data_IF_883187982668
#
_entry.id   IF_883187982668
#
_cell.length_a   1.000
_cell.length_b   1.000
_cell.length_c   1.000
_cell.angle_alpha   90.00
_cell.angle_beta   90.00
_cell.angle_gamma   90.00
#
_symmetry.space_group_name_H-M   'P 1'
#
loop_
_entity.id
_entity.type
_entity.pdbx_description
1 polymer ?
#
# COMPACT_ATOMS: atom_id res chain seq x y z
N UNK A 1 14.86 -12.34 -4.60
CA UNK A 1 15.40 -11.15 -3.41
C UNK A 1 14.42 -10.33 -3.10
N UNK A 2 14.40 -10.25 -1.47
CA UNK A 2 13.69 -8.93 -1.32
C UNK A 2 14.31 -7.75 -1.33
N UNK A 3 13.31 -6.58 -1.54
CA UNK A 3 13.40 -5.09 -1.93
C UNK A 3 14.43 -4.88 -0.41
N UNK A 4 15.23 -4.53 0.02
CA UNK A 4 15.08 -4.07 0.90
C UNK A 4 14.45 -2.71 1.66
N UNK A 5 14.51 -1.83 -0.13
CA UNK A 5 14.28 -0.37 -0.01
C UNK A 5 12.82 -0.02 0.70
N UNK A 6 11.74 -1.28 -0.28
CA UNK A 6 10.15 -1.78 0.15
C UNK A 6 10.24 -2.40 1.76
N UNK A 7 10.96 -3.18 2.51
CA UNK A 7 11.38 -3.74 3.57
C UNK A 7 11.62 -2.33 4.37
N UNK A 8 12.39 -1.62 4.39
CA UNK A 8 12.67 -0.42 5.62
C UNK A 8 10.96 0.28 5.60
N UNK A 9 10.72 0.63 4.45
CA UNK A 9 9.77 1.77 3.96
C UNK A 9 8.36 0.90 4.68
N UNK A 10 8.57 -0.26 4.18
CA UNK A 10 7.28 -1.07 4.91
C UNK A 10 7.12 -0.96 6.51
N UNK A 11 8.77 -1.28 7.32
CA UNK A 11 8.18 -1.54 8.70
C UNK A 11 8.09 0.07 8.98
N UNK A 12 9.04 1.13 8.79
CA UNK A 12 8.46 2.20 9.17
C UNK A 12 6.55 2.71 8.99
N UNK A 13 6.15 2.34 8.10
CA UNK A 13 4.83 2.48 7.65
C UNK A 13 4.13 1.85 8.80
N UNK A 14 4.37 0.54 9.36
CA UNK A 14 4.09 -0.48 10.07
C UNK A 14 3.98 0.11 11.33
N UNK A 15 5.05 0.92 11.86
CA UNK A 15 5.75 2.03 12.83
C UNK A 15 4.47 2.90 13.15
N UNK A 16 4.28 4.07 12.20
CA UNK A 16 3.08 4.74 11.98
C UNK A 16 1.74 4.17 12.32
N UNK A 17 1.23 3.09 11.68
CA UNK A 17 -0.04 2.29 11.62
C UNK A 17 -0.06 2.36 13.28
N UNK A 18 0.92 2.05 13.79
CA UNK A 18 0.96 1.59 15.48
C UNK A 18 0.30 2.59 16.15
N UNK A 19 1.16 4.31 15.74
CA UNK A 19 0.68 5.23 16.47
C UNK A 19 -0.23 5.74 16.13
N UNK A 20 -1.28 5.58 15.33
CA UNK A 20 -2.26 5.95 15.02
C UNK A 20 -1.94 7.40 13.67
N UNK A 21 -0.32 7.44 13.16
CA UNK A 21 -0.61 8.03 12.41
C UNK A 21 -0.79 7.95 10.82
N UNK A 22 -2.15 8.01 10.57
CA UNK A 22 -2.70 7.06 9.20
C UNK A 22 -2.48 7.84 7.88
N UNK A 23 -1.84 9.63 8.28
CA UNK A 23 -1.51 10.22 7.11
C UNK A 23 0.03 9.85 6.67
N UNK A 24 0.90 9.70 7.66
CA UNK A 24 2.37 9.68 7.24
C UNK A 24 2.44 7.68 6.91
N UNK A 25 1.08 7.05 7.70
CA UNK A 25 1.32 5.80 7.28
C UNK A 25 0.65 5.36 5.58
N UNK A 26 -0.03 5.97 5.45
CA UNK A 26 -0.46 6.05 4.06
C UNK A 26 0.62 6.31 3.08
N UNK A 27 0.82 7.68 3.33
CA UNK A 27 2.65 8.29 2.30
C UNK A 27 3.80 7.00 2.11
N UNK A 28 4.21 6.44 3.35
CA UNK A 28 5.29 4.92 3.45
C UNK A 28 4.87 4.42 2.56
N UNK A 29 3.46 3.81 2.75
CA UNK A 29 2.99 2.89 2.12
C UNK A 29 3.04 2.89 0.42
N UNK A 30 2.70 4.47 0.06
CA UNK A 30 2.89 4.63 -1.87
C UNK A 30 4.61 4.59 -1.78
N UNK A 31 5.32 5.23 -1.08
CA UNK A 31 6.37 5.08 -1.29
C UNK A 31 6.98 3.73 -1.44
N UNK A 32 6.63 2.77 -0.21
CA UNK A 32 6.84 1.21 -0.65
C UNK A 32 6.77 0.60 -1.86
N UNK A 33 5.56 0.92 -2.02
CA UNK A 33 4.90 0.53 -3.33
C UNK A 33 5.56 0.97 -4.74
N UNK A 34 6.19 2.07 -4.92
CA UNK A 34 6.60 2.73 -5.84
C UNK A 34 8.34 1.91 -6.02
N UNK A 35 8.92 1.56 -4.84
CA UNK A 35 10.40 0.71 -4.78
C UNK A 35 10.07 -0.97 -5.29
N UNK A 36 9.09 -0.88 -4.73
CA UNK A 36 8.33 -2.57 -4.93
C UNK A 36 8.80 -2.91 -6.33
N UNK A 37 8.89 -3.84 -7.21
CA UNK A 37 8.80 -4.54 -8.47
C UNK A 37 7.69 -4.38 -9.15
N UNK A 38 7.29 -3.98 -10.36
CA UNK A 38 6.02 -3.90 -11.01
C UNK A 38 5.46 -5.42 -10.79
N UNK A 39 4.35 -5.53 -10.72
CA UNK A 39 3.22 -6.65 -10.67
C UNK A 39 3.52 -7.59 -9.63
N UNK A 40 4.69 -7.20 -8.77
CA UNK A 40 5.22 -7.90 -7.45
C UNK A 40 3.16 -8.39 -6.50
N UNK A 41 3.82 -9.11 -5.76
CA UNK A 41 3.02 -9.07 -4.71
C UNK A 41 3.00 -8.01 -3.41
N UNK A 42 4.58 -7.93 -3.04
CA UNK A 42 5.02 -6.81 -2.19
C UNK A 42 4.30 -5.01 -2.41
N UNK A 43 4.58 -4.98 -4.16
CA UNK A 43 3.77 -3.75 -4.53
C UNK A 43 2.32 -3.85 -4.52
N UNK A 44 1.74 -4.65 -4.52
CA UNK A 44 -0.23 -4.30 -5.07
C UNK A 44 -0.47 -4.83 -3.17
N UNK A 45 0.16 -5.62 -1.85
CA UNK A 45 -0.30 -5.09 -0.91
C UNK A 45 0.97 -4.11 -0.18
N UNK A 46 1.53 -3.10 -0.34
CA UNK A 46 1.52 -1.89 -0.35
C UNK A 46 0.74 -0.82 -0.95
N UNK A 47 -0.32 -1.43 -2.15
CA UNK A 47 -1.26 -0.26 -2.40
C UNK A 47 -2.14 -0.59 -1.84
N UNK A 48 -2.40 -1.68 -1.19
CA UNK A 48 -3.29 -1.94 -0.23
C UNK A 48 -3.78 -1.27 1.06
N UNK A 49 -2.24 -1.58 1.97
CA UNK A 49 -2.34 -0.95 3.20
C UNK A 49 -2.20 0.69 2.65
N UNK A 50 -1.90 0.96 1.93
CA UNK A 50 -1.98 2.45 1.69
C UNK A 50 -3.62 3.12 1.69
N UNK A 51 -4.34 2.17 0.59
CA UNK A 51 -5.59 2.61 0.79
C UNK A 51 -6.34 1.95 2.04
N UNK A 52 -6.22 1.26 3.36
CA UNK A 52 -6.53 1.05 4.55
C UNK A 52 -6.28 2.23 5.36
N UNK A 53 -4.81 2.61 5.14
CA UNK A 53 -4.57 3.30 6.29
C UNK A 53 -4.88 4.86 5.88
N UNK A 54 -5.33 5.08 4.56
CA UNK A 54 -5.98 6.48 4.05
C UNK A 54 -8.07 6.60 4.51
N UNK A 55 -8.65 5.30 4.23
CA UNK A 55 -9.65 4.80 5.10
C UNK A 55 -9.67 5.08 6.48
N UNK A 56 -8.64 4.77 7.26
CA UNK A 56 -8.54 5.09 8.79
C UNK A 56 -8.46 6.48 8.39
N UNK A 57 -7.34 7.20 7.78
CA UNK A 57 -7.30 8.54 8.59
C UNK A 57 -8.82 9.57 7.88
N UNK A 58 -9.72 9.12 7.21
CA UNK A 58 -10.61 9.64 6.68
C UNK A 58 -11.61 9.70 8.35
N UNK A 59 -11.72 8.08 8.48
CA UNK A 59 -12.77 8.02 9.73
C UNK A 59 -12.51 8.71 10.99
N UNK A 60 -10.92 8.97 10.79
CA UNK A 60 -10.33 10.35 11.89
C UNK A 60 -10.41 11.89 11.42
N UNK A 61 -10.85 12.19 10.64
CA UNK A 61 -11.30 13.54 9.79
C UNK A 61 -9.65 14.08 9.32
N UNK A 62 -8.86 13.43 8.82
CA UNK A 62 -7.71 13.82 8.01
C UNK A 62 -8.66 13.97 6.35
N UNK A 63 -8.01 14.94 5.80
CA UNK A 63 -8.05 15.08 4.65
C UNK A 63 -7.09 14.71 3.71
N UNK A 64 -7.44 13.71 2.14
CA UNK A 64 -6.13 13.44 1.88
C UNK A 64 -7.04 14.30 0.39
N UNK A 65 -5.66 15.72 0.32
CA UNK A 65 -5.83 16.61 -0.61
C UNK A 65 -5.28 15.60 -2.17
N UNK A 66 -4.75 14.52 -2.57
CA UNK A 66 -4.32 13.79 -3.01
C UNK A 66 -4.66 12.87 -4.01
N UNK A 67 -6.30 12.98 -3.55
CA UNK A 67 -7.26 11.64 -4.40
C UNK A 67 -7.13 12.32 -5.76
N UNK A 68 -6.31 11.32 -6.82
CA UNK A 68 -6.59 11.50 -8.28
C UNK A 68 -7.54 9.94 -8.63
N UNK A 69 -8.25 10.26 -9.20
CA UNK A 69 -9.13 9.15 -9.87
C UNK A 69 -8.30 8.32 -10.26
N UNK A 70 -6.83 7.70 -10.64
CA UNK A 70 -6.27 6.83 -10.54
C UNK A 70 -5.62 5.97 -9.64
N UNK A 71 -5.96 6.39 -8.73
CA UNK A 71 -5.52 5.56 -7.30
C UNK A 71 -6.32 4.65 -6.93
N UNK A 72 -7.65 4.78 -7.08
CA UNK A 72 -9.16 3.67 -6.93
C UNK A 72 -8.94 2.60 -7.90
N UNK A 73 -8.61 3.18 -9.06
CA UNK A 73 -8.10 2.15 -9.93
C UNK A 73 -7.07 1.21 -9.74
N UNK A 74 -5.72 2.09 -9.21
CA UNK A 74 -4.75 1.25 -8.76
C UNK A 74 -4.94 0.58 -7.91
N UNK A 75 -5.54 0.56 -6.76
CA UNK A 75 -5.97 -0.45 -5.74
C UNK A 75 -6.94 -1.50 -6.17
N UNK A 76 -8.05 -1.44 -7.23
CA UNK A 76 -8.69 -2.42 -7.70
C UNK A 76 -7.81 -3.65 -8.56
N UNK A 77 -6.75 -2.67 -9.38
CA UNK A 77 -5.37 -3.52 -10.02
C UNK A 77 -4.98 -4.20 -8.90
N UNK A 78 -4.53 -3.90 -7.99
CA UNK A 78 -3.99 -4.13 -6.76
C UNK A 78 -4.26 -5.50 -6.09
N UNK A 79 -5.80 -5.99 -5.91
CA UNK A 79 -6.83 -6.63 -5.76
C UNK A 79 -6.53 -7.69 -6.61
N UNK A 80 -6.49 -7.07 -8.21
CA UNK A 80 -6.68 -8.64 -8.95
C UNK A 80 -5.45 -8.77 -9.46
N UNK A 81 -4.46 -8.33 -9.32
CA UNK A 81 -2.72 -8.80 -9.30
C UNK A 81 -3.05 -9.98 -8.19
N UNK A 82 -3.13 -9.68 -6.98
CA UNK A 82 -2.91 -10.22 -6.12
C UNK A 82 -3.44 -12.01 -5.91
N UNK A 83 -5.04 -11.64 -6.49
CA UNK A 83 -5.66 -12.83 -6.40
C UNK A 83 -4.89 -13.73 -7.72
N UNK A 84 -4.68 -13.07 -8.97
CA UNK A 84 -3.90 -13.67 -9.49
C UNK A 84 -2.39 -14.67 -9.38
N UNK A 85 -2.02 -13.72 -8.56
CA UNK A 85 -0.42 -14.09 -8.40
C UNK A 85 -0.79 -15.59 -7.19
N UNK A 86 -1.69 -15.16 -6.05
CA UNK A 86 -1.85 -16.02 -5.31
C UNK A 86 -2.60 -17.69 -6.26
N UNK A 87 -3.18 -17.48 -7.41
CA UNK A 87 -3.83 -18.73 -7.92
C UNK A 87 -2.47 -19.41 -8.77
N UNK A 88 -1.35 -18.60 -9.03
CA UNK A 88 -0.32 -18.89 -10.02
C UNK A 88 0.68 -20.00 -8.87
N UNK A 89 0.54 -19.48 -7.39
CA UNK A 89 1.15 -19.98 -6.70
C UNK A 89 0.48 -21.49 -6.04
N UNK A 90 -0.54 -21.88 -6.25
CA UNK A 90 -1.43 -23.43 -6.24
C UNK A 90 -1.50 -24.21 -7.35
N UNK A 91 -0.90 -23.85 -8.45
CA UNK A 91 -0.64 -24.84 -9.72
C UNK A 91 0.99 -25.39 -9.71
#
# INVERSE_FOLDING_TARGET
MANRAYLDLAKLAGENEREYEWGMACELWLQAASKAPENSTDKYWALLRSDFCRCRGREHGMLFVSETPCQRDETRAALRGLSRLHYLQKG
#
